data_IF_341194535320
#
_entry.id   IF_341194535320
#
_cell.length_a   1.000
_cell.length_b   1.000
_cell.length_c   1.000
_cell.angle_alpha   90.00
_cell.angle_beta   90.00
_cell.angle_gamma   90.00
#
_symmetry.space_group_name_H-M   'P 1'
#
loop_
_entity.id
_entity.type
_entity.pdbx_description
1 polymer ?
#
# COMPACT_ATOMS: atom_id res chain seq x y z
N UNK A 1 27.33 -11.58 -25.04
CA UNK A 1 26.58 -11.15 -23.80
C UNK A 1 25.35 -12.07 -23.28
N UNK A 2 25.45 -12.70 -22.17
CA UNK A 2 24.54 -13.52 -21.54
C UNK A 2 23.57 -12.91 -20.84
N UNK A 3 22.05 -12.79 -21.12
CA UNK A 3 21.07 -12.11 -20.56
C UNK A 3 20.94 -13.16 -19.14
N UNK A 4 21.73 -12.78 -17.89
CA UNK A 4 21.60 -12.79 -16.47
C UNK A 4 19.50 -13.25 -16.33
N UNK A 5 19.65 -14.17 -16.40
CA UNK A 5 18.32 -14.61 -15.92
C UNK A 5 17.48 -13.92 -14.79
N UNK A 6 16.53 -13.37 -15.27
CA UNK A 6 15.79 -12.39 -14.27
C UNK A 6 15.62 -13.59 -12.11
N UNK A 7 16.94 -13.31 -11.46
CA UNK A 7 16.34 -13.94 -10.00
C UNK A 7 14.96 -14.18 -9.82
N UNK A 8 13.67 -13.52 -10.32
CA UNK A 8 11.95 -13.52 -9.92
C UNK A 8 10.97 -13.51 -11.01
N UNK A 9 10.28 -13.81 -10.48
CA UNK A 9 8.83 -13.41 -11.71
C UNK A 9 7.59 -12.22 -11.04
N UNK A 10 7.39 -11.89 -12.02
CA UNK A 10 6.63 -10.84 -11.61
C UNK A 10 4.92 -10.64 -12.30
N UNK A 11 4.34 -10.64 -11.53
CA UNK A 11 2.85 -11.20 -11.75
C UNK A 11 2.08 -9.62 -11.52
N UNK A 12 1.48 -9.41 -12.59
CA UNK A 12 0.13 -8.05 -12.51
C UNK A 12 -1.08 -8.87 -12.14
N UNK A 13 -1.44 -8.55 -11.08
CA UNK A 13 -2.24 -8.99 -9.95
C UNK A 13 -3.63 -7.61 -9.89
N UNK A 14 -4.72 -8.34 -10.02
CA UNK A 14 -5.94 -7.11 -9.67
C UNK A 14 -6.61 -7.90 -8.59
N UNK A 15 -6.59 -6.79 -7.75
CA UNK A 15 -7.42 -7.48 -6.37
C UNK A 15 -8.93 -6.71 -6.13
N UNK A 16 -9.16 -6.08 -7.44
CA UNK A 16 -10.93 -5.79 -7.37
C UNK A 16 -11.22 -5.37 -8.63
N UNK A 17 -12.11 -4.77 -9.15
CA UNK A 17 -13.20 -4.60 -10.35
C UNK A 17 -12.29 -3.24 -10.62
N UNK A 18 -12.15 -1.94 -9.72
CA UNK A 18 -11.95 -0.71 -10.66
C UNK A 18 -10.81 -0.79 -10.97
N UNK A 19 -10.04 0.35 -12.09
CA UNK A 19 -9.17 0.58 -12.97
C UNK A 19 -7.66 0.33 -12.46
N UNK A 20 -7.42 1.21 -10.49
CA UNK A 20 -6.44 0.82 -10.09
C UNK A 20 -6.71 0.20 -8.18
N UNK A 21 -7.20 -0.96 -9.01
CA UNK A 21 -7.33 -1.84 -8.07
C UNK A 21 -6.50 -3.00 -8.83
N UNK A 22 -5.44 -3.15 -8.34
CA UNK A 22 -4.73 -3.50 -9.26
C UNK A 22 -2.90 -3.66 -8.14
N UNK A 23 -1.95 -4.54 -8.83
CA UNK A 23 -0.53 -4.41 -8.46
C UNK A 23 0.21 -5.44 -8.57
N UNK A 24 1.55 -5.20 -8.76
CA UNK A 24 2.66 -6.58 -9.62
C UNK A 24 3.21 -7.07 -7.84
N UNK A 25 3.05 -8.06 -7.90
CA UNK A 25 3.28 -9.15 -7.17
C UNK A 25 4.45 -10.24 -7.95
N UNK A 26 6.02 -9.58 -6.98
CA UNK A 26 7.30 -10.13 -7.58
C UNK A 26 7.43 -11.43 -6.21
N UNK A 27 8.12 -12.57 -7.47
CA UNK A 27 7.84 -13.93 -6.03
C UNK A 27 9.78 -13.90 -6.56
N UNK A 28 10.72 -14.48 -5.75
CA UNK A 28 12.00 -14.36 -5.91
C UNK A 28 11.88 -15.99 -6.28
N UNK A 29 12.87 -16.16 -6.87
CA UNK A 29 13.27 -17.64 -7.47
C UNK A 29 14.28 -18.33 -6.37
N UNK A 30 14.34 -18.11 -5.21
CA UNK A 30 14.78 -18.05 -3.89
C UNK A 30 13.83 -18.73 -2.53
N UNK A 31 14.27 -19.18 -2.10
CA UNK A 31 13.32 -19.45 -0.55
C UNK A 31 12.78 -18.11 0.21
N UNK A 32 11.69 -17.63 -0.21
CA UNK A 32 11.05 -16.76 0.16
C UNK A 32 11.17 -16.17 2.35
N UNK A 33 11.49 -15.30 2.08
CA UNK A 33 11.98 -14.53 3.72
C UNK A 33 10.37 -14.16 4.38
N UNK A 34 10.01 -13.39 3.74
CA UNK A 34 8.69 -12.58 3.96
C UNK A 34 8.18 -11.63 3.10
N UNK A 35 7.31 -11.64 3.29
CA UNK A 35 6.53 -10.72 2.40
C UNK A 35 6.42 -9.15 2.65
N UNK A 36 6.57 -8.52 1.62
CA UNK A 36 6.76 -6.75 1.63
C UNK A 36 5.47 -6.29 0.82
N UNK A 37 4.82 -5.76 1.75
CA UNK A 37 3.77 -4.60 0.80
C UNK A 37 3.88 -3.44 0.64
N UNK A 38 4.29 -3.05 -0.57
CA UNK A 38 4.80 -1.64 -1.01
C UNK A 38 3.60 -0.77 -0.59
N UNK A 39 3.70 0.47 -0.92
CA UNK A 39 2.37 1.74 -0.54
C UNK A 39 3.52 2.62 -0.98
N UNK A 40 3.03 2.91 -2.16
CA UNK A 40 3.73 3.80 -3.05
C UNK A 40 3.24 5.46 -2.66
N UNK A 41 4.17 7.01 -2.77
CA UNK A 41 3.97 8.15 -2.08
C UNK A 41 3.08 9.24 -2.96
N UNK A 42 3.42 10.25 -3.30
CA UNK A 42 2.37 11.07 -4.19
C UNK A 42 1.54 12.12 -3.52
N UNK A 43 1.20 12.24 -2.56
CA UNK A 43 0.28 12.60 -1.59
C UNK A 43 -0.80 11.98 -1.89
N UNK A 44 -1.26 10.74 -2.31
CA UNK A 44 -2.51 9.71 -2.86
C UNK A 44 -2.91 10.35 -4.44
N UNK A 45 -2.41 11.33 -4.79
CA UNK A 45 -2.96 11.85 -6.31
C UNK A 45 -2.17 11.35 -7.21
N UNK A 46 -2.95 11.67 -8.52
CA UNK A 46 -2.64 11.21 -9.87
C UNK A 46 -1.82 12.57 -10.05
N UNK A 47 -0.65 12.41 -11.10
CA UNK A 47 -0.39 10.79 -11.43
C UNK A 47 0.49 9.78 -11.12
N UNK A 48 0.91 9.96 -9.89
CA UNK A 48 1.69 8.85 -9.07
C UNK A 48 1.05 7.74 -8.89
N UNK A 49 2.39 6.89 -8.77
CA UNK A 49 1.62 5.63 -8.76
C UNK A 49 2.63 4.41 -8.52
N UNK A 50 2.30 3.37 -7.90
CA UNK A 50 3.37 2.12 -7.73
C UNK A 50 4.90 1.88 -8.27
N UNK A 51 4.73 2.74 -9.70
CA UNK A 51 5.96 2.54 -10.73
C UNK A 51 7.09 3.37 -10.28
N UNK A 52 6.67 4.42 -9.39
CA UNK A 52 7.34 4.87 -8.49
C UNK A 52 8.77 4.37 -7.36
N UNK A 53 7.85 2.76 -7.21
CA UNK A 53 8.55 1.82 -6.35
C UNK A 53 9.50 0.31 -7.18
N UNK A 54 9.35 0.75 -8.20
CA UNK A 54 9.62 -0.61 -9.17
C UNK A 54 11.15 -0.73 -8.80
N UNK A 55 12.08 0.03 -9.06
CA UNK A 55 13.49 -0.13 -8.40
C UNK A 55 13.61 -1.05 -6.75
N UNK A 56 12.72 -0.32 -5.87
CA UNK A 56 12.43 -0.86 -4.43
C UNK A 56 12.43 -2.35 -4.70
N UNK A 57 11.03 -2.57 -5.42
CA UNK A 57 10.50 -4.19 -5.79
C UNK A 57 11.90 -4.88 -5.95
N UNK A 58 12.43 -4.77 -7.34
CA UNK A 58 13.47 -5.32 -7.91
C UNK A 58 14.43 -5.71 -6.80
N UNK A 59 15.08 -4.44 -6.19
CA UNK A 59 16.03 -4.51 -4.93
C UNK A 59 16.12 -6.00 -4.20
N UNK A 60 14.15 -5.56 -3.69
CA UNK A 60 13.78 -6.25 -2.13
C UNK A 60 13.50 -7.89 -2.38
N UNK A 61 12.81 -8.57 -4.12
CA UNK A 61 12.79 -9.47 -4.70
C UNK A 61 14.02 -10.02 -4.99
N UNK A 62 15.18 -9.28 -5.06
CA UNK A 62 16.50 -9.73 -5.33
C UNK A 62 17.44 -10.38 -3.99
N UNK A 63 16.44 -9.47 -2.87
CA UNK A 63 17.15 -10.83 -1.99
C UNK A 63 16.39 -11.27 -1.04
N UNK A 64 15.79 -11.87 -1.95
CA UNK A 64 14.73 -13.04 -1.03
C UNK A 64 13.52 -12.73 -0.37
N UNK A 65 13.03 -11.33 -0.72
CA UNK A 65 11.38 -11.20 -0.27
C UNK A 65 10.41 -11.74 -1.20
N UNK A 66 9.53 -11.60 -1.31
CA UNK A 66 8.18 -11.58 -1.95
C UNK A 66 7.56 -10.05 -1.58
N UNK A 67 7.69 -9.58 -2.80
CA UNK A 67 7.17 -8.04 -2.70
C UNK A 67 5.77 -7.87 -3.45
N UNK A 68 5.00 -7.75 -2.60
CA UNK A 68 3.51 -7.44 -3.37
C UNK A 68 3.54 -5.24 -3.51
N UNK A 69 3.92 -4.83 -4.69
CA UNK A 69 3.86 -3.77 -5.09
C UNK A 69 2.17 -3.18 -5.54
N UNK A 70 1.83 -2.27 -4.66
CA UNK A 70 -0.20 -1.88 -4.36
C UNK A 70 -0.34 -0.96 -5.15
N UNK A 71 -0.72 -0.68 -6.13
CA UNK A 71 -1.49 0.01 -6.59
C UNK A 71 -3.05 0.52 -5.72
N UNK A 72 -3.28 1.56 -5.54
CA UNK A 72 -4.46 1.95 -4.83
C UNK A 72 -4.90 2.81 -5.71
N UNK A 73 -6.75 3.11 -5.44
CA UNK A 73 -7.31 4.68 -6.22
C UNK A 73 -6.64 5.54 -5.49
N UNK A 74 -6.70 6.96 -6.10
CA UNK A 74 -5.68 8.03 -5.48
C UNK A 74 -6.80 9.34 -5.86
N UNK A 75 -6.88 10.64 -5.22
CA UNK A 75 -7.13 12.14 -5.69
C UNK A 75 -7.20 12.44 -7.03
N UNK A 76 -7.89 12.49 -7.93
CA UNK A 76 -7.92 12.56 -9.49
C UNK A 76 -8.34 11.77 -9.85
N UNK A 77 -8.84 10.29 -10.02
CA UNK A 77 -9.53 9.34 -10.03
C UNK A 77 -10.82 8.56 -9.59
N UNK A 78 -11.54 8.07 -10.54
CA UNK A 78 -13.08 7.73 -9.81
C UNK A 78 -12.60 7.00 -8.49
N UNK A 79 -13.44 7.64 -7.55
CA UNK A 79 -13.77 7.31 -6.07
C UNK A 79 -12.51 6.94 -5.29
N UNK A 80 -11.35 7.80 -5.52
CA UNK A 80 -9.58 7.84 -5.07
C UNK A 80 -10.07 9.31 -3.33
N UNK A 81 -9.34 9.20 -2.46
CA UNK A 81 -9.78 9.72 -1.73
C UNK A 81 -10.39 8.94 -0.63
N UNK A 82 -10.93 9.50 0.85
CA UNK A 82 -11.95 9.00 1.21
C UNK A 82 -13.07 8.80 0.60
N UNK A 83 -13.78 7.51 0.92
CA UNK A 83 -12.90 5.98 2.18
C UNK A 83 -12.19 5.00 0.68
N UNK A 84 -12.23 5.43 -0.73
CA UNK A 84 -11.86 4.47 -1.28
C UNK A 84 -10.39 4.51 -1.20
N UNK A 85 -9.80 5.02 -0.88
CA UNK A 85 -8.05 4.87 -1.13
C UNK A 85 -8.26 4.19 0.21
N UNK A 86 -8.11 4.21 1.27
CA UNK A 86 -8.29 3.45 2.00
C UNK A 86 -9.03 2.13 2.52
N UNK A 87 -10.14 1.70 1.81
CA UNK A 87 -10.99 1.03 0.88
C UNK A 87 -10.26 -0.35 0.43
N UNK A 88 -8.92 0.75 -0.79
CA UNK A 88 -8.28 0.16 -1.59
C UNK A 88 -7.05 -0.56 -0.90
N UNK A 89 -6.77 0.19 0.39
CA UNK A 89 -5.51 -0.27 0.68
C UNK A 89 -5.97 -1.46 1.74
N UNK A 90 -6.53 -2.16 2.40
CA UNK A 90 -7.46 -2.76 3.03
C UNK A 90 -7.28 -4.05 2.08
N UNK A 91 -8.31 -3.59 1.14
CA UNK A 91 -8.57 -4.88 -0.01
C UNK A 91 -7.56 -5.07 -0.65
N UNK A 92 -5.90 -4.88 -0.78
CA UNK A 92 -5.07 -5.06 -1.93
C UNK A 92 -4.32 -5.72 -0.41
N UNK A 93 -4.55 -5.42 0.84
CA UNK A 93 -3.65 -6.73 1.79
C UNK A 93 -4.42 -7.61 1.74
N UNK A 94 -5.86 -7.45 2.19
CA UNK A 94 -6.45 -9.28 2.10
C UNK A 94 -6.04 -9.92 0.74
N UNK A 95 -6.01 -9.05 -0.07
CA UNK A 95 -5.58 -10.10 -1.75
C UNK A 95 -4.53 -11.22 -1.33
N UNK A 96 -3.86 -10.93 -0.11
CA UNK A 96 -2.99 -11.60 0.26
C UNK A 96 -3.15 -13.20 0.79
N UNK A 97 -4.49 -13.16 1.07
CA UNK A 97 -4.91 -14.78 1.42
C UNK A 97 -5.25 -15.43 -0.04
N UNK A 98 -5.81 -14.62 -1.24
CA UNK A 98 -5.44 -15.79 -2.62
C UNK A 98 -4.08 -15.92 -2.91
N UNK A 99 -2.99 -14.78 -2.72
CA UNK A 99 -2.07 -15.15 -2.78
C UNK A 99 -0.95 -16.46 -2.06
N UNK A 100 -1.37 -16.96 -0.64
CA UNK A 100 -0.91 -17.45 -0.01
C UNK A 100 -1.59 -18.86 -0.58
N UNK A 101 -2.64 -18.72 -1.02
CA UNK A 101 -3.81 -19.72 -1.46
C UNK A 101 -3.29 -20.68 -2.63
N UNK A 102 -3.15 -19.98 -3.63
CA UNK A 102 -2.21 -20.01 -5.11
C UNK A 102 -0.56 -20.35 -4.55
N UNK A 103 0.00 -19.88 -3.68
CA UNK A 103 1.69 -20.25 -3.51
C UNK A 103 1.53 -20.31 -1.76
N UNK A 104 0.64 -21.54 -1.50
CA UNK A 104 1.15 -22.85 0.08
C UNK A 104 2.66 -22.33 0.74
N UNK A 105 3.90 -22.33 0.07
CA UNK A 105 4.75 -22.12 0.65
C UNK A 105 4.87 -20.76 1.08
N UNK A 106 4.35 -19.49 1.05
CA UNK A 106 4.17 -18.21 1.66
C UNK A 106 3.46 -18.11 2.66
N UNK A 107 2.22 -19.09 3.37
CA UNK A 107 1.56 -19.17 4.59
C UNK A 107 2.10 -18.79 6.25
N UNK A 108 3.45 -19.21 6.21
CA UNK A 108 3.77 -18.91 7.26
C UNK A 108 4.73 -17.83 7.46
N UNK A 109 4.59 -16.86 6.41
CA UNK A 109 6.11 -15.70 5.83
C UNK A 109 5.48 -14.68 6.90
N UNK A 110 6.63 -13.60 7.20
CA UNK A 110 5.77 -12.55 7.96
C UNK A 110 5.22 -11.30 6.95
N UNK A 111 4.73 -10.31 7.74
CA UNK A 111 4.62 -9.65 6.34
C UNK A 111 4.38 -8.05 6.98
N UNK A 112 5.19 -7.29 6.21
CA UNK A 112 5.45 -6.25 6.30
C UNK A 112 4.94 -5.13 5.74
N UNK A 113 4.51 -4.60 6.57
CA UNK A 113 3.79 -3.09 5.52
C UNK A 113 5.06 -2.04 5.32
N UNK A 114 5.28 -1.41 4.46
CA UNK A 114 6.13 -0.88 4.09
C UNK A 114 5.86 0.42 2.90
N UNK A 115 6.05 1.39 3.42
CA UNK A 115 5.69 2.45 2.40
C UNK A 115 6.17 4.19 2.74
N UNK A 116 6.37 4.77 1.30
CA UNK A 116 6.76 6.19 1.52
C UNK A 116 6.35 7.30 1.12
N UNK A 117 6.47 8.24 2.08
CA UNK A 117 5.73 9.74 2.07
C UNK A 117 4.00 9.40 2.42
N UNK A 118 3.22 9.72 1.46
CA UNK A 118 1.69 9.07 1.94
C UNK A 118 1.75 8.15 1.83
N UNK A 119 2.36 6.74 1.05
CA UNK A 119 1.98 5.58 1.40
C UNK A 119 2.68 5.02 3.16
N UNK A 120 3.55 5.57 3.06
CA UNK A 120 3.98 5.38 4.63
C UNK A 120 3.08 6.03 5.47
N UNK A 121 2.43 6.67 5.41
CA UNK A 121 0.62 7.19 6.05
C UNK A 121 -0.06 6.08 5.76
N UNK A 122 -0.46 5.32 4.85
CA UNK A 122 -1.09 4.71 4.17
C UNK A 122 -0.37 3.20 5.15
N UNK A 123 0.74 2.38 4.98
CA UNK A 123 1.15 1.19 5.72
C UNK A 123 0.98 1.65 7.11
N UNK A 124 1.08 2.82 8.09
CA UNK A 124 1.10 3.61 9.39
C UNK A 124 -0.53 2.98 9.79
N UNK A 125 -1.73 3.24 8.90
CA UNK A 125 -2.47 3.31 8.92
C UNK A 125 -3.55 1.75 9.00
N UNK A 126 -3.37 1.03 7.97
CA UNK A 126 -3.43 -0.19 7.91
C UNK A 126 -2.18 -0.77 9.01
N UNK A 127 -1.63 -0.20 9.90
CA UNK A 127 -0.72 -1.29 10.68
C UNK A 127 -1.64 -1.11 12.36
N UNK A 128 -2.58 0.09 12.51
CA UNK A 128 -3.07 0.25 13.86
C UNK A 128 -4.26 -1.49 13.86
N UNK A 129 -4.67 -1.15 15.19
CA UNK A 129 -5.50 -2.25 15.53
C UNK A 129 -7.22 -1.49 15.24
N UNK A 130 -7.73 -2.18 14.54
CA UNK A 130 -9.38 -1.55 14.10
C UNK A 130 -9.13 -0.20 13.29
N UNK A 131 -9.24 -0.49 12.06
CA UNK A 131 -9.41 0.40 11.03
C UNK A 131 -10.86 0.75 10.90
N UNK A 132 -11.69 1.08 11.51
CA UNK A 132 -13.04 1.53 12.05
C UNK A 132 -13.22 2.38 11.11
N UNK A 133 -12.68 3.43 10.00
CA UNK A 133 -12.71 4.25 8.81
C UNK A 133 -12.98 3.31 7.18
N UNK A 134 -12.88 1.84 7.66
CA UNK A 134 -12.82 1.02 6.34
C UNK A 134 -14.11 0.34 6.16
N UNK A 135 -14.88 0.45 5.40
CA UNK A 135 -15.72 -0.86 5.15
C UNK A 135 -15.25 -2.14 5.08
N UNK A 136 -14.07 -2.53 5.20
CA UNK A 136 -13.49 -3.76 5.23
C UNK A 136 -12.77 -4.21 6.55
N UNK A 137 -12.46 -5.12 6.91
CA UNK A 137 -12.08 -5.37 7.75
C UNK A 137 -10.71 -6.11 7.49
N UNK A 138 -9.43 -5.63 7.95
CA UNK A 138 -7.95 -6.37 7.44
C UNK A 138 -8.21 -7.61 8.25
N UNK A 139 -8.36 -8.67 7.35
CA UNK A 139 -8.15 -10.38 6.99
C UNK A 139 -6.81 -10.96 7.79
N UNK A 140 -5.45 -10.00 6.96
CA UNK A 140 -4.02 -10.39 7.80
C UNK A 140 -3.48 -9.77 8.72
N UNK A 141 -2.70 -10.17 9.47
CA UNK A 141 -2.22 -9.64 10.54
C UNK A 141 -0.57 -9.39 9.97
N UNK A 142 -0.09 -7.84 10.15
CA UNK A 142 0.98 -7.20 10.15
C UNK A 142 1.97 -7.87 10.71
N UNK A 143 3.35 -8.39 10.68
CA UNK A 143 3.98 -7.92 11.71
C UNK A 143 5.34 -6.94 11.51
N UNK A 144 5.38 -6.02 10.90
CA UNK A 144 6.01 -5.01 10.84
C UNK A 144 5.61 -4.14 10.14
N UNK A 145 6.00 -2.78 10.39
CA UNK A 145 5.45 -1.18 9.99
C UNK A 145 6.32 -0.61 9.39
N UNK A 146 7.13 -0.49 8.44
CA UNK A 146 7.74 0.56 7.84
C UNK A 146 7.52 2.14 7.53
N UNK A 147 7.57 2.94 8.10
CA UNK A 147 7.53 4.22 7.31
C UNK A 147 8.89 4.99 6.77
N UNK A 148 8.83 5.03 5.66
CA UNK A 148 9.67 5.70 5.29
C UNK A 148 9.29 7.81 5.08
N UNK A 149 9.90 8.39 5.80
CA UNK A 149 8.89 9.81 6.11
C UNK A 149 8.16 9.95 5.48
N UNK A 150 7.22 9.41 6.54
CA UNK A 150 5.26 9.35 6.38
C UNK A 150 5.02 10.67 6.70
N UNK A 151 3.67 10.92 5.81
CA UNK A 151 2.62 11.87 6.78
C UNK A 151 2.07 11.11 7.79
N UNK A 152 2.43 11.35 9.33
CA UNK A 152 2.17 10.62 10.19
C UNK A 152 1.27 11.04 10.89
N UNK A 153 1.07 12.79 11.04
CA UNK A 153 -0.60 12.67 11.33
C UNK A 153 -1.00 13.97 10.61
N UNK A 154 -1.96 13.61 9.99
CA UNK A 154 -2.78 14.47 8.87
C UNK A 154 -3.68 15.70 9.15
N UNK A 155 -3.89 16.28 10.83
CA UNK A 155 -4.14 17.70 11.05
C UNK A 155 -3.54 18.22 10.97
N UNK A 156 -1.96 17.92 12.05
CA UNK A 156 -0.64 18.44 11.79
C UNK A 156 -0.72 19.08 9.74
N UNK A 157 -0.70 18.03 9.12
CA UNK A 157 -0.39 18.22 8.14
C UNK A 157 -1.81 19.04 7.01
N UNK A 158 -2.71 19.43 7.85
CA UNK A 158 -3.46 19.86 6.90
C UNK A 158 -3.62 21.33 7.38
N UNK A 159 -3.21 21.72 8.83
CA UNK A 159 -2.85 22.55 9.12
C UNK A 159 -1.72 23.67 8.32
N UNK A 160 -0.49 23.04 8.18
CA UNK A 160 1.09 23.29 7.35
C UNK A 160 0.37 23.12 5.74
N UNK A 161 -1.20 23.00 5.54
CA UNK A 161 -0.82 23.08 4.33
C UNK A 161 -0.19 21.83 3.11
N UNK A 162 -0.04 20.85 3.43
CA UNK A 162 1.28 20.38 3.18
C UNK A 162 0.25 20.02 1.76
N UNK A 163 1.84 19.91 1.10
CA UNK A 163 1.34 18.66 -0.76
C UNK A 163 0.19 19.91 -0.95
N UNK A 164 0.32 21.36 -1.41
CA UNK A 164 -0.57 22.42 -1.69
C UNK A 164 -2.46 21.41 -1.46
N UNK A 165 -2.57 21.29 0.27
CA UNK A 165 -3.68 21.10 0.40
C UNK A 165 -4.26 19.29 0.23
N UNK A 166 -2.99 18.74 0.09
CA UNK A 166 -3.27 17.37 0.32
C UNK A 166 -4.31 16.63 0.81
N UNK A 167 -4.26 16.47 1.93
CA UNK A 167 -5.05 16.47 3.21
C UNK A 167 -6.70 16.78 2.88
N UNK A 168 -6.75 17.87 2.78
CA UNK A 168 -7.80 18.23 2.38
C UNK A 168 -9.02 17.74 0.96
N UNK A 169 -7.68 17.55 0.29
CA UNK A 169 -8.27 16.86 -0.82
C UNK A 169 -8.36 15.22 -0.98
N UNK A 170 -7.50 14.77 0.01
CA UNK A 170 -7.90 12.98 0.44
C UNK A 170 -9.22 13.18 1.87
N UNK A 171 -9.29 13.76 2.18
CA UNK A 171 -9.87 13.47 3.21
C UNK A 171 -11.48 14.23 2.72
N UNK A 172 -11.31 15.10 1.75
CA UNK A 172 -12.91 15.66 1.27
C UNK A 172 -13.59 16.44 2.22
N UNK A 173 -12.93 16.74 3.23
CA UNK A 173 -13.42 17.58 4.16
C UNK A 173 -12.08 18.08 5.06
N UNK A 174 -12.48 18.91 5.80
CA UNK A 174 -11.71 19.57 7.22
C UNK A 174 -11.86 18.49 8.74
N UNK A 175 -10.56 18.73 9.12
CA UNK A 175 -10.55 17.97 10.79
C UNK A 175 -11.80 18.36 11.19
N UNK A 176 -12.03 19.54 11.46
CA UNK A 176 -13.74 19.93 12.49
C UNK A 176 -14.62 19.01 11.73
N UNK A 177 -14.95 18.88 10.59
CA UNK A 177 -16.06 18.40 10.04
C UNK A 177 -16.28 16.89 10.42
N UNK A 178 -14.87 16.55 10.32
CA UNK A 178 -14.82 14.42 9.88
C UNK A 178 -14.03 14.27 11.20
N UNK A 179 -14.38 14.69 12.61
CA UNK A 179 -13.45 14.55 13.31
C UNK A 179 -12.56 12.93 13.49
N UNK A 180 -14.10 12.26 12.97
CA UNK A 180 -13.79 10.54 13.47
C UNK A 180 -12.87 9.90 12.52
N UNK A 181 -13.21 10.51 11.14
CA UNK A 181 -12.35 10.07 9.96
C UNK A 181 -10.43 10.37 9.92
N UNK A 182 -10.45 11.70 10.68
CA UNK A 182 -9.08 12.40 11.28
C UNK A 182 -7.97 11.47 12.40
N UNK A 183 -9.34 10.93 13.53
CA UNK A 183 -8.95 10.08 14.54
C UNK A 183 -7.95 9.09 14.00
N UNK A 184 -8.20 8.45 12.64
CA UNK A 184 -8.11 7.33 12.60
C UNK A 184 -6.24 7.16 12.07
#
# INVERSE_FOLDING_TARGET
>A
MLTKEKSFTVFKEKYGAEKYQEGDLYLPNLTARAIICLFHGGYWRMPYSREQLDSVAEALVTQGFVVWNIEYRRVGSKGGGWPGTFDDSIQALNYLQKVKRDHPELELLDIVLMGHSAGGHLALWCGKPNQASSQYALKIKPNVVIGLAPIANLEVAFDAQSGNQAVLNLMQGAPCDLHECYSG
#
